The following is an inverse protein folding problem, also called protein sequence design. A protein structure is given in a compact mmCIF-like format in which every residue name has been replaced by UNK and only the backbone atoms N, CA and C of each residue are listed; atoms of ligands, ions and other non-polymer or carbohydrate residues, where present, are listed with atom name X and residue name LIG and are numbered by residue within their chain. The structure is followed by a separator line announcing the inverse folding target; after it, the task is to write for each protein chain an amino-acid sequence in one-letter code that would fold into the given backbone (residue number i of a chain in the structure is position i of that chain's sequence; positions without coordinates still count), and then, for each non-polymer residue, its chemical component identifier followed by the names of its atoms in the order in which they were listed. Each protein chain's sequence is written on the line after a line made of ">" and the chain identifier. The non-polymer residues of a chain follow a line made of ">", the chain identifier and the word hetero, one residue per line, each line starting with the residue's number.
data_IF_512353256143
#
_entry.id   IF_512353256143
#
_cell.length_a   1.000
_cell.length_b   1.000
_cell.length_c   1.000
_cell.angle_alpha   90.00
_cell.angle_beta   90.00
_cell.angle_gamma   90.00
#
_symmetry.space_group_name_H-M   'P 1'
#
loop_
_entity.id
_entity.type
_entity.pdbx_description
1 polymer ?
#
# COMPACT_ATOMS: atom_id res chain seq x y z
N UNK A 1 3.78 -10.11 -15.91
CA UNK A 1 3.40 -9.81 -14.62
C UNK A 1 2.61 -10.80 -14.34
N UNK A 2 2.68 -11.23 -12.98
CA UNK A 2 1.88 -12.44 -12.66
C UNK A 2 0.87 -11.60 -11.91
N UNK A 3 -0.69 -11.94 -11.81
CA UNK A 3 -1.56 -11.81 -10.85
C UNK A 3 -2.61 -12.60 -10.69
N UNK A 4 -2.22 -13.06 -9.46
CA UNK A 4 -3.45 -13.94 -8.48
C UNK A 4 -4.73 -13.17 -8.81
N UNK A 5 -5.91 -13.50 -8.66
CA UNK A 5 -7.18 -13.27 -8.31
C UNK A 5 -8.03 -14.58 -8.12
N UNK A 6 -9.45 -14.15 -7.57
CA UNK A 6 -10.13 -14.67 -6.79
C UNK A 6 -11.70 -14.38 -7.07
N UNK A 7 -12.36 -15.55 -7.14
CA UNK A 7 -13.71 -15.74 -7.62
C UNK A 7 -14.65 -14.55 -6.65
N UNK A 8 -15.51 -13.91 -6.90
CA UNK A 8 -15.83 -12.64 -5.94
C UNK A 8 -17.18 -12.74 -6.17
N UNK A 9 -18.09 -13.48 -6.98
CA UNK A 9 -19.45 -14.18 -6.92
C UNK A 9 -20.13 -14.12 -5.79
N UNK A 10 -21.42 -13.67 -5.63
CA UNK A 10 -22.25 -14.32 -3.94
C UNK A 10 -22.20 -15.40 -4.10
N UNK A 11 -22.43 -16.86 -5.27
CA UNK A 11 -22.25 -17.79 -5.16
C UNK A 11 -20.87 -18.76 -6.28
N UNK A 12 -19.54 -18.59 -5.59
CA UNK A 12 -18.57 -18.90 -6.78
C UNK A 12 -18.92 -20.32 -7.72
N UNK A 13 -19.48 -20.96 -6.92
CA UNK A 13 -20.03 -22.35 -7.58
C UNK A 13 -21.19 -22.82 -8.83
N UNK A 14 -22.16 -21.43 -8.60
CA UNK A 14 -22.96 -21.24 -9.34
C UNK A 14 -22.44 -21.32 -11.06
N UNK A 15 -23.44 -22.13 -11.83
CA UNK A 15 -22.73 -22.44 -13.07
C UNK A 15 -23.92 -21.50 -14.05
N UNK A 16 -24.52 -21.05 -13.40
CA UNK A 16 -25.85 -19.78 -14.15
C UNK A 16 -24.89 -18.84 -13.91
N UNK A 17 -24.14 -18.24 -13.37
CA UNK A 17 -23.77 -16.50 -13.28
C UNK A 17 -22.19 -16.81 -13.36
N UNK A 18 -21.71 -15.49 -14.51
CA UNK A 18 -20.84 -15.28 -15.23
C UNK A 18 -19.69 -15.45 -14.04
N UNK A 19 -18.56 -15.59 -14.15
CA UNK A 19 -17.50 -15.66 -13.21
C UNK A 19 -16.62 -14.01 -12.86
N UNK A 20 -16.89 -13.72 -11.78
CA UNK A 20 -16.44 -12.54 -11.51
C UNK A 20 -15.40 -12.45 -10.61
N UNK A 21 -14.09 -12.24 -11.66
CA UNK A 21 -13.03 -12.70 -10.60
C UNK A 21 -12.62 -10.43 -9.90
N UNK A 22 -11.76 -10.83 -9.23
CA UNK A 22 -11.40 -9.77 -7.92
C UNK A 22 -9.93 -10.17 -8.15
N UNK A 23 -9.09 -8.98 -7.94
CA UNK A 23 -7.89 -9.02 -7.92
C UNK A 23 -7.09 -8.91 -6.40
N UNK A 24 -5.78 -9.56 -5.76
CA UNK A 24 -5.71 -9.32 -4.18
C UNK A 24 -4.80 -8.17 -4.31
N UNK A 25 -4.97 -7.66 -2.80
CA UNK A 25 -4.28 -6.57 -2.97
C UNK A 25 -2.24 -6.92 -3.69
N UNK A 26 -1.51 -5.58 -3.88
CA UNK A 26 0.21 -5.90 -3.94
C UNK A 26 0.45 -6.89 -3.08
N UNK A 27 0.43 -6.16 -1.78
CA UNK A 27 1.31 -7.28 -0.63
C UNK A 27 0.85 -8.23 -1.19
N UNK A 28 -0.73 -9.26 -0.74
CA UNK A 28 -1.17 -9.99 -0.79
C UNK A 28 -0.55 -11.16 -1.83
N UNK A 29 -0.72 -10.27 -3.57
CA UNK A 29 -0.57 -10.81 -4.67
C UNK A 29 1.50 -11.55 -4.14
N UNK A 30 2.10 -10.21 -3.95
CA UNK A 30 3.65 -10.63 -3.56
C UNK A 30 3.60 -12.11 -2.55
N UNK A 31 3.02 -11.78 -1.62
CA UNK A 31 2.80 -13.15 -0.68
C UNK A 31 2.87 -14.18 -0.89
N UNK A 32 1.70 -14.56 -1.77
CA UNK A 32 0.97 -15.49 -2.72
C UNK A 32 2.09 -16.11 -3.81
N UNK A 33 2.39 -15.21 -4.29
CA UNK A 33 3.43 -15.63 -5.79
C UNK A 33 4.74 -16.31 -5.22
N UNK A 34 5.46 -15.43 -3.75
CA UNK A 34 6.82 -16.07 -3.42
C UNK A 34 6.09 -17.29 -2.87
N UNK A 35 5.09 -17.55 -2.37
CA UNK A 35 4.62 -19.09 -1.77
C UNK A 35 4.93 -19.45 -2.80
N UNK A 36 4.10 -19.38 -4.01
CA UNK A 36 3.70 -20.39 -5.21
C UNK A 36 5.44 -21.03 -5.38
N UNK A 37 6.36 -19.79 -6.03
CA UNK A 37 7.38 -20.24 -6.19
C UNK A 37 8.57 -21.14 -5.16
N UNK A 38 8.21 -21.17 -4.21
CA UNK A 38 9.04 -21.80 -3.02
C UNK A 38 8.30 -22.92 -3.20
N UNK A 39 7.46 -23.37 -4.10
CA UNK A 39 6.37 -24.25 -3.71
C UNK A 39 5.85 -25.04 -2.09
N UNK A 40 5.77 -24.02 -1.64
CA UNK A 40 4.89 -24.07 -0.64
C UNK A 40 3.31 -24.82 -0.86
N UNK A 41 2.73 -25.42 0.22
CA UNK A 41 1.37 -26.14 -0.14
C UNK A 41 0.23 -25.10 -0.15
N UNK A 42 0.69 -24.12 0.39
CA UNK A 42 -0.50 -23.43 1.13
C UNK A 42 0.35 -21.46 1.48
N UNK A 43 -0.21 -20.39 0.61
CA UNK A 43 -0.03 -19.04 1.33
C UNK A 43 -0.77 -18.52 2.37
N UNK A 44 0.02 -17.87 3.39
CA UNK A 44 -1.23 -17.65 4.49
C UNK A 44 -1.19 -16.56 4.55
N UNK A 45 -2.77 -15.59 4.82
CA UNK A 45 -2.90 -14.22 4.88
C UNK A 45 -3.72 -14.24 5.94
N UNK A 46 -4.13 -13.13 6.05
CA UNK A 46 -4.38 -12.29 7.50
C UNK A 46 -5.55 -13.36 7.71
N UNK A 47 -7.00 -12.97 6.76
CA UNK A 47 -8.30 -13.42 7.09
C UNK A 47 -8.73 -14.86 6.92
N UNK A 48 -7.85 -15.02 5.71
CA UNK A 48 -7.63 -16.30 5.01
C UNK A 48 -6.52 -17.27 4.49
N UNK A 49 -6.21 -18.47 4.03
CA UNK A 49 -4.87 -19.10 3.35
C UNK A 49 -5.53 -19.38 2.09
N UNK A 50 -4.63 -19.72 1.57
CA UNK A 50 -4.76 -20.10 -0.18
C UNK A 50 -3.98 -21.51 0.13
N UNK A 51 -4.63 -22.87 -0.85
CA UNK A 51 -4.64 -23.99 -0.84
C UNK A 51 -4.09 -23.71 -2.14
N UNK A 52 -2.61 -24.24 -2.64
CA UNK A 52 -2.37 -24.17 -4.42
C UNK A 52 -2.60 -25.63 -4.63
N UNK A 53 -2.72 -27.06 -4.08
CA UNK A 53 -3.62 -28.03 -4.08
C UNK A 53 -4.42 -28.21 -4.84
N UNK A 54 -5.31 -27.43 -4.35
CA UNK A 54 -6.81 -27.51 -4.71
C UNK A 54 -7.26 -26.38 -5.31
N UNK A 55 -6.43 -25.23 -5.29
CA UNK A 55 -6.72 -23.70 -6.24
C UNK A 55 -7.81 -22.80 -5.04
N UNK A 56 -7.58 -23.12 -4.02
CA UNK A 56 -8.50 -22.34 -3.46
C UNK A 56 -8.31 -21.48 -2.39
N UNK A 57 -8.86 -20.44 -2.45
CA UNK A 57 -8.70 -19.42 -1.21
C UNK A 57 -10.22 -19.75 0.08
N UNK A 58 -9.44 -20.16 1.14
CA UNK A 58 -10.48 -20.79 2.30
C UNK A 58 -10.20 -19.78 3.66
N UNK A 59 -11.21 -19.45 4.05
CA UNK A 59 -11.50 -18.13 5.41
C UNK A 59 -11.26 -19.00 6.52
N UNK A 60 -10.56 -18.34 7.32
CA UNK A 60 -9.72 -19.13 8.69
C UNK A 60 -10.42 -19.36 9.60
N UNK A 61 -11.58 -18.70 9.86
CA UNK A 61 -13.04 -19.03 10.49
C UNK A 61 -13.34 -20.12 9.89
N UNK A 62 -13.62 -20.10 9.08
CA UNK A 62 -15.17 -21.63 8.64
C UNK A 62 -14.52 -21.89 7.26
N UNK A 63 -14.09 -22.85 7.28
CA UNK A 63 -13.81 -24.22 6.11
C UNK A 63 -14.49 -23.83 5.01
N UNK A 64 -15.96 -23.70 5.02
CA UNK A 64 -17.38 -23.64 4.47
C UNK A 64 -17.05 -22.73 3.53
N UNK A 65 -16.37 -21.78 3.89
CA UNK A 65 -15.81 -20.77 2.78
C UNK A 65 -15.25 -20.47 1.85
N UNK A 66 -15.01 -21.29 1.06
CA UNK A 66 -14.31 -21.11 -0.18
C UNK A 66 -14.31 -20.62 -1.41
N UNK A 67 -13.50 -19.85 -2.00
CA UNK A 67 -13.35 -19.52 -3.55
C UNK A 67 -12.15 -20.10 -4.08
N UNK A 68 -12.37 -20.25 -5.32
CA UNK A 68 -11.76 -20.60 -6.71
C UNK A 68 -10.63 -19.29 -7.16
N UNK A 69 -9.41 -19.64 -6.74
CA UNK A 69 -8.30 -18.89 -6.93
C UNK A 69 -7.63 -18.95 -8.72
N UNK A 70 -7.13 -18.43 -8.98
CA UNK A 70 -6.76 -18.62 -10.18
C UNK A 70 -5.56 -17.61 -10.50
N UNK A 71 -4.02 -18.09 -11.21
CA UNK A 71 -3.10 -16.97 -11.24
C UNK A 71 -3.26 -16.42 -12.92
N UNK A 72 -2.77 -15.07 -12.80
CA UNK A 72 -2.54 -14.83 -14.62
C UNK A 72 -1.59 -14.13 -15.24
N UNK A 73 -0.78 -14.83 -16.33
CA UNK A 73 0.30 -14.21 -16.73
C UNK A 73 0.60 -13.08 -17.77
N UNK A 74 -0.03 -11.74 -17.24
CA UNK A 74 -0.18 -10.35 -18.35
C UNK A 74 1.09 -10.59 -18.98
N UNK A 75 1.16 -10.16 -20.10
CA UNK A 75 2.06 -9.44 -20.63
C UNK A 75 2.24 -8.26 -20.17
N UNK A 76 3.31 -7.08 -20.63
CA UNK A 76 3.63 -6.03 -19.90
C UNK A 76 2.61 -4.74 -19.70
N UNK A 77 2.44 -4.53 -21.37
CA UNK A 77 1.22 -3.87 -21.64
C UNK A 77 -0.18 -3.59 -21.03
N UNK A 78 -0.22 -4.76 -20.27
CA UNK A 78 -1.90 -5.11 -19.90
C UNK A 78 -2.05 -4.99 -18.30
N UNK A 79 -1.09 -3.59 -17.68
CA UNK A 79 -0.71 -3.44 -16.34
C UNK A 79 -2.04 -2.38 -16.04
N UNK A 80 -2.78 -3.38 -15.02
CA UNK A 80 -3.74 -3.06 -14.02
C UNK A 80 -3.22 -1.66 -13.30
N UNK A 81 -2.97 -0.33 -13.55
CA UNK A 81 -2.23 0.79 -12.98
C UNK A 81 -3.60 1.12 -12.04
N UNK A 82 -3.20 1.35 -10.73
CA UNK A 82 -3.78 1.56 -9.45
C UNK A 82 -4.41 2.77 -10.17
N UNK A 83 -5.83 2.77 -10.92
CA UNK A 83 -6.44 4.23 -11.24
C UNK A 83 -6.20 4.88 -9.87
N UNK A 84 -7.20 4.23 -9.00
CA UNK A 84 -6.85 5.66 -7.39
C UNK A 84 -5.87 6.36 -7.02
N UNK A 85 -4.52 5.92 -7.37
CA UNK A 85 -3.32 7.05 -7.49
C UNK A 85 -2.87 8.02 -8.54
N UNK A 86 -4.25 7.63 -9.50
CA UNK A 86 -3.72 8.75 -10.73
C UNK A 86 -5.27 9.28 -10.86
N UNK A 87 -6.13 8.95 -10.11
CA UNK A 87 -6.98 9.56 -10.06
C UNK A 87 -6.88 11.28 -9.08
N UNK A 88 -6.86 12.96 -10.21
CA UNK A 88 -6.56 14.06 -9.45
C UNK A 88 -7.55 14.01 -8.56
N UNK A 89 -7.71 13.77 -7.04
CA UNK A 89 -7.78 14.16 -5.87
C UNK A 89 -8.11 16.08 -6.11
N UNK A 90 -8.92 16.47 -6.80
CA UNK A 90 -9.18 17.64 -7.38
C UNK A 90 -8.78 18.76 -5.82
N UNK A 91 -7.14 19.17 -6.10
CA UNK A 91 -6.62 19.69 -4.83
C UNK A 91 -7.16 21.36 -5.18
N UNK A 92 -8.46 21.14 -4.51
CA UNK A 92 -9.14 22.27 -4.48
C UNK A 92 -8.12 23.85 -4.26
N UNK A 93 -8.26 24.88 -5.03
CA UNK A 93 -7.19 25.90 -4.69
C UNK A 93 -7.60 26.86 -3.29
N UNK A 94 -6.82 26.37 -2.02
CA UNK A 94 -7.23 26.35 -0.72
C UNK A 94 -7.02 25.30 0.15
N UNK A 95 -6.93 24.19 -0.63
CA UNK A 95 -6.25 23.10 0.41
C UNK A 95 -4.82 22.92 0.87
N UNK A 96 -4.76 22.86 2.11
CA UNK A 96 -3.38 22.73 2.70
C UNK A 96 -3.02 21.37 2.82
N UNK A 97 -1.84 21.26 2.08
CA UNK A 97 -1.01 19.82 2.18
C UNK A 97 -1.68 18.65 3.31
N UNK A 98 -1.88 19.13 4.26
CA UNK A 98 -2.32 18.25 5.36
C UNK A 98 -3.47 17.49 5.33
N UNK A 99 -3.28 16.85 5.68
CA UNK A 99 -4.20 15.27 5.64
C UNK A 99 -5.61 16.07 5.81
N UNK A 100 -7.08 15.20 5.17
CA UNK A 100 -8.29 15.80 5.49
C UNK A 100 -9.03 15.52 7.48
N UNK A 101 -7.96 15.85 8.04
CA UNK A 101 -8.59 15.89 9.87
C UNK A 101 -7.76 16.52 10.39
N UNK A 102 -6.55 17.71 10.17
CA UNK A 102 -5.77 18.46 11.16
C UNK A 102 -5.18 17.70 11.72
N UNK A 103 -4.64 16.72 11.24
CA UNK A 103 -3.46 15.31 11.84
C UNK A 103 -2.44 16.07 11.36
N UNK A 104 -1.32 16.75 12.72
CA UNK A 104 -0.31 16.80 12.15
C UNK A 104 0.94 15.80 12.69
N UNK A 105 1.54 15.53 11.61
CA UNK A 105 2.25 14.20 12.04
C UNK A 105 3.05 13.80 13.43
N UNK A 106 3.03 13.48 14.33
CA UNK A 106 4.08 13.06 15.48
C UNK A 106 5.02 13.63 15.26
N UNK A 107 6.14 13.11 14.18
CA UNK A 107 7.09 13.60 13.21
C UNK A 107 7.52 15.03 13.25
N UNK A 108 6.38 15.59 12.51
CA UNK A 108 6.42 17.20 12.58
C UNK A 108 6.40 17.89 13.10
N UNK A 109 5.86 17.61 14.60
CA UNK A 109 5.59 17.93 16.13
C UNK A 109 6.93 17.93 16.68
N UNK A 110 7.68 16.77 16.64
CA UNK A 110 9.18 16.49 17.54
C UNK A 110 10.05 17.41 16.66
N UNK A 111 9.91 17.52 15.35
CA UNK A 111 10.84 18.12 14.46
C UNK A 111 11.23 19.59 15.02
N UNK A 112 9.85 19.81 15.09
CA UNK A 112 9.56 21.55 15.56
C UNK A 112 10.03 21.79 17.09
N UNK A 113 9.62 20.63 17.92
CA UNK A 113 10.43 21.17 19.28
C UNK A 113 12.04 20.66 19.15
N UNK A 114 12.22 19.96 18.38
CA UNK A 114 14.30 20.02 18.42
C UNK A 114 14.75 20.80 17.82
N UNK A 115 13.88 21.34 16.66
CA UNK A 115 14.44 22.72 15.80
C UNK A 115 14.11 24.08 16.52
N UNK A 116 13.23 24.10 17.77
CA UNK A 116 13.09 25.32 18.81
C UNK A 116 12.01 26.44 17.86
N UNK A 117 11.46 25.75 16.68
CA UNK A 117 10.28 26.25 15.86
C UNK A 117 9.08 26.66 16.57
N UNK A 118 8.63 27.90 16.99
CA UNK A 118 7.39 28.49 17.03
C UNK A 118 6.50 28.72 15.91
N UNK A 119 5.36 28.66 16.44
CA UNK A 119 4.53 28.20 15.01
C UNK A 119 4.17 29.54 14.07
N UNK A 120 4.96 30.80 14.66
CA UNK A 120 4.95 31.83 12.94
C UNK A 120 6.35 31.48 12.98
N UNK A 121 7.57 30.65 13.23
CA UNK A 121 8.34 30.26 12.68
C UNK A 121 8.42 29.24 11.32
N UNK A 122 7.20 28.62 11.25
CA UNK A 122 7.32 27.65 10.12
C UNK A 122 7.18 28.10 8.85
N UNK A 123 7.60 27.56 7.80
CA UNK A 123 7.90 27.73 6.36
C UNK A 123 6.70 28.65 5.82
N UNK A 124 5.37 28.04 6.26
CA UNK A 124 4.35 28.84 5.59
C UNK A 124 4.37 30.18 6.18
N UNK A 125 4.70 30.57 7.40
CA UNK A 125 4.71 32.16 7.35
C UNK A 125 5.83 32.67 7.27
N UNK A 126 7.45 32.10 7.26
CA UNK A 126 8.42 32.85 7.19
C UNK A 126 9.35 32.11 6.21
N UNK A 127 8.89 32.43 4.53
CA UNK A 127 9.70 31.55 3.92
C UNK A 127 11.08 32.09 3.69
N UNK A 128 11.39 32.96 4.38
CA UNK A 128 13.32 33.14 4.66
C UNK A 128 13.92 32.08 5.68
N UNK A 129 13.36 31.07 6.72
CA UNK A 129 14.05 30.01 7.08
C UNK A 129 13.66 29.10 6.28
N UNK A 130 13.23 28.86 4.55
CA UNK A 130 13.20 27.44 4.47
C UNK A 130 14.92 27.47 3.96
N UNK A 131 15.82 28.24 3.25
CA UNK A 131 17.09 27.54 3.68
C UNK A 131 17.70 27.35 4.50
N UNK A 132 17.87 28.15 5.90
CA UNK A 132 18.02 27.46 7.07
C UNK A 132 17.94 26.27 7.21
N UNK A 133 16.47 25.62 6.76
CA UNK A 133 16.02 23.96 7.28
C UNK A 133 16.33 23.24 6.47
N UNK A 134 16.63 23.88 5.42
CA UNK A 134 17.38 22.91 4.29
C UNK A 134 18.57 22.51 4.80
N UNK A 135 19.57 23.38 4.64
CA UNK A 135 20.97 23.27 5.62
C UNK A 135 21.22 22.50 6.52
N UNK A 136 20.27 22.75 7.45
CA UNK A 136 20.17 21.70 9.07
C UNK A 136 19.51 20.10 8.41
N UNK A 137 18.29 19.80 7.85
CA UNK A 137 18.35 18.80 7.17
C UNK A 137 19.37 18.15 6.16
N UNK A 138 20.08 18.73 5.77
CA UNK A 138 21.42 18.19 4.58
C UNK A 138 22.54 17.94 5.70
N UNK A 139 23.09 18.64 6.71
CA UNK A 139 23.95 18.48 7.41
C UNK A 139 23.32 17.21 8.35
N UNK A 140 21.99 16.84 8.77
CA UNK A 140 22.10 15.71 9.53
C UNK A 140 21.73 14.52 8.77
N UNK A 141 21.58 14.52 7.50
CA UNK A 141 21.69 13.41 6.58
C UNK A 141 23.44 13.07 6.76
N UNK A 142 23.92 14.08 5.98
CA UNK A 142 25.91 14.03 5.96
C UNK A 142 26.10 13.27 7.44
N UNK A 143 26.07 13.52 8.76
CA UNK A 143 26.38 13.54 9.62
C UNK A 143 25.80 11.59 10.16
N UNK A 144 24.49 11.48 9.60
CA UNK A 144 23.90 10.23 10.07
C UNK A 144 24.99 9.23 9.52
N UNK A 145 25.41 9.83 7.97
CA UNK A 145 25.65 9.17 6.83
C UNK A 145 26.96 8.53 6.96
N UNK A 146 27.81 9.28 8.18
CA UNK A 146 29.11 8.93 8.38
C UNK A 146 29.16 7.51 9.48
N UNK A 147 27.74 7.60 10.05
CA UNK A 147 27.95 6.55 10.80
C UNK A 147 27.49 5.21 10.23
N UNK A 148 27.13 4.99 9.07
CA UNK A 148 26.77 4.05 8.47
C UNK A 148 28.13 3.46 7.72
N UNK A 149 28.78 3.89 7.11
CA UNK A 149 29.98 3.81 6.71
C UNK A 149 30.97 3.35 7.45
#
# INVERSE_FOLDING_TARGET
>A
HVEWMWQSNPNPWSKSEPATWSHYSDLENLIIEEAFQDKQPRALLDDYYIDFKSNRQILNTDDYKQRPIKRVEREREDKHLREARFMDLPVGKGRSFGGQYGWVSPFVIEIRRYLKLEPNDLPSKKPNMIPVLIEKAARGIIEEGKHIG
#
